data_IF_036977028967
#
_entry.id   IF_036977028967
#
_cell.length_a   1.000
_cell.length_b   1.000
_cell.length_c   1.000
_cell.angle_alpha   90.00
_cell.angle_beta   90.00
_cell.angle_gamma   90.00
#
_symmetry.space_group_name_H-M   'P 1'
#
loop_
_entity.id
_entity.type
_entity.pdbx_description
1 polymer ?
#
# COMPACT_ATOMS: atom_id res chain seq x y z
N UNK A 1 -15.03 -28.34 85.27
CA UNK A 1 -14.93 -28.65 84.12
C UNK A 1 -14.10 -27.85 83.00
N UNK A 2 -13.04 -28.92 82.78
CA UNK A 2 -11.60 -28.39 82.32
C UNK A 2 -11.67 -28.42 81.21
N UNK A 3 -11.72 -26.92 80.30
CA UNK A 3 -11.56 -26.80 78.86
C UNK A 3 -10.00 -27.01 78.11
N UNK A 4 -9.81 -28.51 77.58
CA UNK A 4 -9.02 -28.77 76.99
C UNK A 4 -8.62 -27.71 75.69
N UNK A 5 -7.41 -27.51 75.45
CA UNK A 5 -6.88 -26.70 74.53
C UNK A 5 -7.35 -27.41 73.31
N UNK A 6 -7.64 -26.44 72.21
CA UNK A 6 -7.48 -26.60 70.67
C UNK A 6 -5.73 -27.20 70.41
N UNK A 7 -5.80 -28.74 70.00
CA UNK A 7 -4.02 -28.68 69.49
C UNK A 7 -4.28 -27.72 68.38
N UNK A 8 -2.48 -27.06 68.45
CA UNK A 8 -2.35 -26.60 67.36
C UNK A 8 -1.67 -26.82 66.40
N UNK A 9 -1.72 -28.14 65.75
CA UNK A 9 -2.13 -28.96 64.84
C UNK A 9 -3.35 -28.40 63.57
N UNK A 10 -4.88 -28.01 64.76
CA UNK A 10 -5.70 -27.49 63.62
C UNK A 10 -5.84 -26.17 63.48
N UNK A 11 -5.19 -25.47 64.27
CA UNK A 11 -4.73 -24.15 63.63
C UNK A 11 -4.01 -23.95 62.32
N UNK A 12 -2.81 -24.43 62.88
CA UNK A 12 -2.15 -24.91 61.18
C UNK A 12 -2.67 -25.34 60.14
N UNK A 13 -3.36 -26.21 60.29
CA UNK A 13 -4.14 -26.68 58.99
C UNK A 13 -5.09 -26.01 58.60
N UNK A 14 -5.79 -25.05 59.46
CA UNK A 14 -7.23 -23.58 59.33
C UNK A 14 -6.47 -22.47 58.33
N UNK A 15 -5.16 -22.25 58.75
CA UNK A 15 -4.33 -21.11 57.90
C UNK A 15 -3.51 -21.79 56.67
N UNK A 16 -3.07 -23.37 56.35
CA UNK A 16 -2.82 -23.92 55.42
C UNK A 16 -3.72 -23.87 54.20
N UNK A 17 -4.75 -23.99 54.90
CA UNK A 17 -5.97 -23.92 54.08
C UNK A 17 -6.84 -22.82 53.62
N UNK A 18 -6.63 -21.51 54.23
CA UNK A 18 -6.70 -20.33 53.90
C UNK A 18 -5.85 -19.57 53.25
N UNK A 19 -4.58 -20.16 53.07
CA UNK A 19 -3.63 -19.68 52.15
C UNK A 19 -3.60 -20.46 50.66
N UNK A 20 -4.61 -21.51 50.54
CA UNK A 20 -4.33 -22.26 49.28
C UNK A 20 -5.85 -21.96 49.13
N UNK A 21 -6.99 -21.09 49.36
CA UNK A 21 -7.64 -20.75 48.03
C UNK A 21 -7.35 -20.05 47.30
N UNK A 22 -7.82 -20.43 45.82
CA UNK A 22 -7.21 -19.43 44.65
C UNK A 22 -8.47 -18.40 44.74
N UNK A 23 -7.48 -17.27 45.15
CA UNK A 23 -7.88 -16.07 44.83
C UNK A 23 -8.14 -15.87 42.99
N UNK A 24 -9.55 -15.84 43.04
CA UNK A 24 -9.92 -15.35 41.51
C UNK A 24 -9.18 -14.03 40.92
N UNK A 25 -8.26 -14.70 40.37
CA UNK A 25 -7.19 -13.50 39.73
C UNK A 25 -7.98 -13.66 37.99
N UNK A 26 -8.66 -12.60 38.06
CA UNK A 26 -9.48 -11.91 37.12
C UNK A 26 -8.43 -11.88 35.94
N UNK A 27 -7.61 -12.79 35.17
CA UNK A 27 -6.43 -12.18 34.61
C UNK A 27 -6.92 -11.96 32.88
N UNK A 28 -8.29 -11.54 32.90
CA UNK A 28 -8.93 -10.89 31.85
C UNK A 28 -9.51 -9.69 32.36
N UNK A 29 -9.35 -8.00 31.33
CA UNK A 29 -9.72 -6.99 31.16
C UNK A 29 -11.29 -7.26 31.18
N UNK A 30 -12.00 -6.10 32.11
CA UNK A 30 -13.88 -5.89 31.76
C UNK A 30 -13.61 -5.27 30.87
N UNK A 31 -15.20 -5.25 30.83
CA UNK A 31 -15.77 -4.73 29.29
C UNK A 31 -15.49 -3.72 29.35
N UNK A 32 -15.51 -2.80 30.41
CA UNK A 32 -15.23 -1.14 30.02
C UNK A 32 -13.46 -0.95 30.02
N UNK A 33 -12.71 -1.99 30.09
CA UNK A 33 -11.14 -1.98 30.28
C UNK A 33 -11.60 -2.32 28.47
N UNK A 34 -12.08 -3.01 27.75
CA UNK A 34 -11.99 -2.93 25.79
C UNK A 34 -13.29 -1.78 25.41
N UNK A 35 -13.96 -1.67 26.09
CA UNK A 35 -14.74 -0.22 25.52
C UNK A 35 -13.79 1.21 25.59
N UNK A 36 -13.10 1.37 26.49
CA UNK A 36 -11.84 2.09 26.64
C UNK A 36 -10.69 2.24 25.90
N UNK A 37 -10.40 0.79 25.21
CA UNK A 37 -9.30 0.60 24.51
C UNK A 37 -9.81 1.04 22.89
N UNK A 38 -11.11 0.45 22.77
CA UNK A 38 -11.67 0.61 21.25
C UNK A 38 -11.96 2.23 21.68
N UNK A 39 -11.94 3.42 22.54
CA UNK A 39 -12.39 4.58 22.30
C UNK A 39 -11.01 5.13 22.21
N UNK A 40 -10.27 4.57 22.28
CA UNK A 40 -8.60 5.62 22.55
C UNK A 40 -8.33 6.30 21.31
N UNK A 41 -8.36 5.42 19.50
CA UNK A 41 -8.44 6.67 18.44
C UNK A 41 -9.32 7.51 18.14
N UNK A 42 -10.85 8.18 19.15
CA UNK A 42 -11.60 8.46 18.92
C UNK A 42 -11.44 9.88 19.63
N UNK A 43 -10.50 9.51 21.18
CA UNK A 43 -10.32 10.45 22.16
C UNK A 43 -8.81 11.28 21.55
N UNK A 44 -7.97 10.56 20.26
CA UNK A 44 -7.01 11.25 20.24
C UNK A 44 -6.85 11.62 18.97
N UNK A 45 -7.91 11.48 17.72
CA UNK A 45 -7.97 12.16 17.00
C UNK A 45 -8.39 13.17 17.02
N UNK A 46 -7.81 14.22 16.29
CA UNK A 46 -7.96 15.98 16.10
C UNK A 46 -7.40 16.42 17.40
N UNK A 47 -6.32 15.33 18.46
CA UNK A 47 -5.61 16.60 19.69
C UNK A 47 -4.21 17.46 18.96
N UNK A 48 -3.66 16.41 17.51
CA UNK A 48 -2.67 17.27 16.75
C UNK A 48 -2.70 17.81 15.60
N UNK A 49 -2.67 19.59 15.98
CA UNK A 49 -3.32 20.23 14.85
C UNK A 49 -1.96 21.10 14.04
N UNK A 50 -2.35 21.46 13.00
CA UNK A 50 -1.24 21.57 12.00
C UNK A 50 -0.20 20.66 11.38
N UNK A 51 -0.74 19.34 11.41
CA UNK A 51 0.21 18.56 10.27
C UNK A 51 -0.73 19.13 9.03
N UNK A 52 0.42 19.52 8.24
CA UNK A 52 0.06 19.36 6.51
C UNK A 52 0.22 17.69 6.28
N UNK A 53 -1.39 17.81 5.44
CA UNK A 53 -1.03 16.15 4.60
C UNK A 53 -0.22 16.35 3.31
N UNK A 54 0.32 15.00 2.52
CA UNK A 54 0.81 15.37 1.51
C UNK A 54 0.19 16.56 0.29
N UNK A 55 0.89 17.03 0.04
CA UNK A 55 0.34 17.90 -1.10
C UNK A 55 -0.20 17.65 -2.43
N UNK A 56 -0.90 17.97 -3.26
CA UNK A 56 -0.98 17.84 -4.24
C UNK A 56 -0.66 18.60 -5.13
N UNK A 57 -0.05 18.74 -6.26
CA UNK A 57 -0.18 19.88 -7.36
C UNK A 57 -1.08 19.63 -8.51
N UNK A 58 -1.17 20.65 -8.89
CA UNK A 58 -2.49 21.69 -9.94
C UNK A 58 -1.84 21.40 -11.25
N UNK A 59 -2.08 20.21 -11.95
CA UNK A 59 -1.43 19.98 -13.31
C UNK A 59 -0.24 20.22 -13.24
N UNK A 60 0.29 20.52 -14.45
CA UNK A 60 1.50 21.19 -14.87
C UNK A 60 1.97 22.81 -13.97
N UNK A 61 1.57 23.22 -13.04
CA UNK A 61 1.44 24.62 -12.69
C UNK A 61 2.37 24.34 -11.25
N UNK A 62 2.86 25.68 -10.91
CA UNK A 62 3.65 25.92 -9.80
C UNK A 62 2.74 26.27 -8.23
N UNK A 63 1.54 25.94 -8.64
CA UNK A 63 0.39 25.74 -7.72
C UNK A 63 0.32 24.07 -7.40
N UNK A 64 0.04 24.24 -5.95
CA UNK A 64 -0.64 22.91 -5.07
C UNK A 64 -1.39 23.30 -4.05
N UNK A 65 -2.32 22.23 -3.62
CA UNK A 65 -3.06 22.41 -2.89
C UNK A 65 -2.92 21.25 -1.21
N UNK A 66 -2.99 21.52 -0.07
CA UNK A 66 -2.46 20.28 0.72
C UNK A 66 -4.14 20.76 2.02
N UNK A 67 -4.37 19.08 2.61
CA UNK A 67 -5.21 19.32 3.70
C UNK A 67 -4.31 19.62 5.11
N UNK A 68 -4.79 20.36 5.82
CA UNK A 68 -3.65 20.05 7.24
C UNK A 68 -5.20 20.10 8.40
N UNK A 69 -4.39 19.36 9.50
CA UNK A 69 -5.52 19.23 10.54
C UNK A 69 -5.73 20.69 11.23
N UNK A 70 -7.17 21.13 11.84
CA UNK A 70 -6.99 21.78 12.82
C UNK A 70 -8.46 21.65 13.85
N UNK A 71 -8.51 22.45 15.02
CA UNK A 71 -8.82 21.92 15.87
C UNK A 71 -10.55 21.40 16.03
N UNK A 72 -10.97 20.07 15.98
CA UNK A 72 -12.14 20.18 15.59
C UNK A 72 -12.38 19.01 14.28
N UNK A 73 -11.52 19.64 12.99
CA UNK A 73 -11.28 18.93 11.69
C UNK A 73 -10.02 19.25 11.03
N UNK A 74 -10.43 19.48 10.05
CA UNK A 74 -9.20 20.10 8.65
C UNK A 74 -9.58 21.15 7.63
N UNK A 75 -8.98 22.04 7.47
CA UNK A 75 -8.82 22.61 6.53
C UNK A 75 -8.25 22.50 5.06
N UNK A 76 -8.25 23.06 3.62
CA UNK A 76 -7.82 23.02 2.81
C UNK A 76 -7.00 24.00 2.20
N UNK A 77 -5.44 24.24 2.06
CA UNK A 77 -4.62 25.46 1.89
C UNK A 77 -3.98 25.03 0.57
N UNK A 78 -4.45 26.61 -0.37
CA UNK A 78 -3.43 26.48 -1.74
C UNK A 78 -2.62 27.62 -1.60
N UNK A 79 -1.37 26.83 -2.18
CA UNK A 79 -0.42 27.58 -2.46
C UNK A 79 0.87 27.63 -3.53
N UNK A 80 0.85 28.66 -3.76
CA UNK A 80 1.47 29.35 -4.92
C UNK A 80 3.32 29.05 -4.49
N UNK A 81 3.89 28.14 -5.28
CA UNK A 81 5.37 27.77 -4.75
C UNK A 81 6.29 28.76 -5.76
N UNK A 82 5.94 29.35 -6.59
CA UNK A 82 6.92 30.56 -7.31
C UNK A 82 6.27 31.79 -6.38
N UNK A 83 5.25 32.40 -6.41
CA UNK A 83 5.49 33.43 -5.45
C UNK A 83 5.44 33.08 -3.56
N UNK A 84 5.46 32.36 -3.25
CA UNK A 84 4.97 31.60 -1.97
C UNK A 84 3.86 32.34 -1.47
N UNK A 85 2.95 32.43 -1.98
CA UNK A 85 1.01 32.94 -1.72
C UNK A 85 1.21 32.21 -0.89
N UNK A 86 -0.19 32.10 -0.06
CA UNK A 86 -0.48 30.99 1.13
C UNK A 86 -2.26 31.60 1.10
N UNK A 87 -3.00 30.62 1.35
CA UNK A 87 -4.55 31.00 1.26
C UNK A 87 -5.31 29.70 1.31
N UNK A 88 -6.72 30.10 1.59
CA UNK A 88 -7.51 28.72 1.54
C UNK A 88 -7.72 28.40 0.61
N UNK A 89 -8.00 27.16 0.26
CA UNK A 89 -8.13 26.39 -1.52
C UNK A 89 -9.79 27.01 -2.03
N UNK A 90 -10.68 27.45 -0.98
CA UNK A 90 -11.69 27.44 -1.12
C UNK A 90 -12.34 28.67 -0.22
N UNK A 91 -13.53 29.12 0.00
CA UNK A 91 -14.76 29.18 1.04
C UNK A 91 -14.96 28.14 1.63
N UNK A 92 -14.16 27.53 2.43
CA UNK A 92 -15.14 26.47 3.63
C UNK A 92 -16.54 26.75 3.68
N UNK A 93 -16.76 28.56 4.42
CA UNK A 93 -18.01 27.97 4.98
C UNK A 93 -19.37 27.84 4.01
N UNK A 94 -18.93 28.71 2.97
CA UNK A 94 -19.82 28.72 1.32
C UNK A 94 -19.99 27.19 1.30
N UNK A 95 -19.25 26.58 0.84
CA UNK A 95 -19.05 24.99 0.55
C UNK A 95 -20.16 24.04 1.30
N UNK A 96 -19.68 24.44 2.71
CA UNK A 96 -20.12 23.52 3.45
C UNK A 96 -21.66 23.37 3.45
N UNK A 97 -21.95 25.28 3.39
CA UNK A 97 -23.92 25.23 3.09
C UNK A 97 -24.21 25.17 2.41
N UNK A 98 -23.41 24.95 0.75
CA UNK A 98 -24.52 24.71 -0.03
C UNK A 98 -24.32 22.33 -0.05
N UNK A 99 -23.16 22.34 0.71
CA UNK A 99 -23.40 20.66 0.13
C UNK A 99 -24.46 20.35 1.39
N UNK A 100 -24.70 21.38 2.69
CA UNK A 100 -25.83 20.89 4.24
C UNK A 100 -26.99 20.91 3.09
N UNK A 101 -27.37 21.95 2.14
CA UNK A 101 -28.32 22.16 1.61
C UNK A 101 -28.53 20.65 0.41
N UNK A 102 -28.06 20.49 0.00
CA UNK A 102 -28.23 19.27 -0.93
C UNK A 102 -28.80 17.86 0.14
N UNK A 103 -29.88 16.87 -0.87
CA UNK A 103 -30.77 15.94 -0.55
C UNK A 103 -29.67 14.66 -0.38
N UNK A 104 -28.39 14.66 -1.32
CA UNK A 104 -27.59 13.99 -0.74
C UNK A 104 -26.29 13.84 0.35
N UNK A 105 -26.87 14.91 1.40
CA UNK A 105 -26.51 15.01 2.84
C UNK A 105 -27.44 15.13 3.95
N UNK A 106 -28.48 14.82 3.53
CA UNK A 106 -29.97 15.50 4.42
C UNK A 106 -29.19 14.86 5.82
N UNK A 107 -28.72 13.67 5.55
CA UNK A 107 -28.07 13.21 7.32
C UNK A 107 -26.78 13.13 7.60
N UNK A 108 -25.95 13.91 6.90
CA UNK A 108 -24.70 14.75 7.60
C UNK A 108 -24.48 15.89 7.95
N UNK A 109 -23.77 16.15 8.97
CA UNK A 109 -23.35 17.63 9.68
C UNK A 109 -22.26 18.19 9.00
N UNK A 110 -22.26 18.86 8.13
CA UNK A 110 -21.34 19.40 7.42
C UNK A 110 -21.17 20.73 7.78
N UNK A 111 -19.60 20.47 8.36
CA UNK A 111 -18.73 21.82 8.27
C UNK A 111 -18.20 22.81 7.78
N UNK A 112 -17.55 23.53 7.85
CA UNK A 112 -16.23 24.56 6.84
C UNK A 112 -15.11 23.28 7.60
N UNK A 113 -15.08 23.15 8.67
CA UNK A 113 -14.05 22.18 9.32
C UNK A 113 -14.14 20.81 8.83
N UNK A 114 -15.48 20.41 8.77
CA UNK A 114 -15.83 18.89 8.76
C UNK A 114 -16.59 18.08 7.16
N UNK A 115 -15.72 18.52 6.56
CA UNK A 115 -16.44 18.41 4.76
C UNK A 115 -15.95 17.15 4.44
N UNK A 116 -17.17 16.09 3.81
CA UNK A 116 -17.48 14.92 3.34
C UNK A 116 -16.38 14.20 2.55
N UNK A 117 -15.13 14.66 2.52
CA UNK A 117 -14.24 14.52 1.12
C UNK A 117 -12.88 15.11 2.09
N UNK A 118 -11.81 14.11 1.62
CA UNK A 118 -10.30 14.88 1.68
C UNK A 118 -9.51 14.53 1.12
N UNK A 119 -10.09 14.43 -0.36
CA UNK A 119 -9.31 14.89 -1.73
C UNK A 119 -10.19 15.67 -2.57
N UNK A 120 -9.65 16.75 -3.07
CA UNK A 120 -9.62 17.58 -4.31
C UNK A 120 -9.01 17.40 -5.59
N UNK A 121 -9.53 17.65 -7.08
CA UNK A 121 -9.22 17.80 -8.05
C UNK A 121 -9.55 19.39 -8.48
N UNK A 122 -8.57 20.62 -9.20
CA UNK A 122 -8.96 21.52 -9.09
C UNK A 122 -9.54 21.37 -10.74
N UNK A 123 -10.50 21.56 -11.09
CA UNK A 123 -11.41 21.38 -12.56
C UNK A 123 -11.33 23.00 -13.19
N UNK A 124 -11.47 22.78 -15.00
CA UNK A 124 -11.96 24.67 -15.60
C UNK A 124 -10.85 25.49 -14.76
N UNK A 125 -9.67 24.99 -15.36
CA UNK A 125 -8.54 26.11 -14.96
C UNK A 125 -8.61 27.03 -13.81
N UNK A 126 -8.65 25.95 -12.43
CA UNK A 126 -9.26 26.40 -11.16
C UNK A 126 -10.38 27.15 -10.53
N UNK A 127 -11.35 27.33 -11.62
CA UNK A 127 -12.76 27.70 -11.10
C UNK A 127 -13.24 26.54 -10.50
N UNK A 128 -13.19 25.49 -10.72
CA UNK A 128 -13.97 24.40 -10.00
C UNK A 128 -13.55 23.20 -9.75
N UNK A 129 -13.69 22.62 -8.80
CA UNK A 129 -13.38 21.69 -7.71
C UNK A 129 -14.10 20.02 -7.97
N UNK A 130 -13.47 19.10 -7.88
CA UNK A 130 -14.00 17.58 -8.22
C UNK A 130 -13.60 16.54 -6.88
N UNK A 131 -14.43 16.10 -6.11
CA UNK A 131 -14.51 14.99 -5.23
C UNK A 131 -15.37 13.97 -5.43
N UNK A 132 -15.15 13.25 -4.47
CA UNK A 132 -16.09 11.86 -4.26
C UNK A 132 -16.36 11.73 -2.87
N UNK A 133 -17.81 12.14 -2.34
CA UNK A 133 -18.47 11.94 -1.61
C UNK A 133 -20.06 11.21 -1.30
N UNK A 134 -20.00 10.25 -0.83
CA UNK A 134 -21.55 9.80 -0.45
C UNK A 134 -21.68 8.51 -1.87
N UNK A 135 -20.54 8.30 -2.24
CA UNK A 135 -20.26 7.66 -3.16
C UNK A 135 -21.06 8.06 -4.95
N UNK A 136 -20.78 9.47 -5.22
CA UNK A 136 -20.78 9.83 -6.14
C UNK A 136 -19.66 10.94 -6.12
N UNK A 137 -19.54 11.53 -7.60
CA UNK A 137 -18.37 12.25 -8.02
C UNK A 137 -19.12 13.60 -7.90
N UNK A 138 -18.82 14.61 -7.16
CA UNK A 138 -19.56 15.84 -7.11
C UNK A 138 -18.83 16.87 -8.19
N UNK A 139 -19.09 18.07 -8.85
CA UNK A 139 -18.17 19.27 -9.46
C UNK A 139 -18.71 20.45 -8.77
N UNK A 140 -18.06 21.42 -8.07
CA UNK A 140 -18.52 22.96 -7.69
C UNK A 140 -17.90 23.56 -8.30
N UNK A 141 -18.52 24.90 -8.63
CA UNK A 141 -17.85 25.79 -9.32
C UNK A 141 -17.47 26.86 -7.71
N UNK A 142 -16.24 27.61 -8.41
CA UNK A 142 -15.84 27.93 -7.00
C UNK A 142 -16.38 29.62 -6.63
N UNK A 143 -16.51 30.28 -7.96
CA UNK A 143 -17.15 31.50 -8.42
C UNK A 143 -19.05 31.59 -7.48
N UNK A 144 -19.30 31.02 -7.87
CA UNK A 144 -21.37 30.28 -7.69
C UNK A 144 -21.19 29.29 -6.71
N UNK A 145 -20.33 28.82 -6.18
CA UNK A 145 -20.72 27.36 -5.43
C UNK A 145 -22.22 26.48 -5.28
N UNK A 146 -22.22 26.58 -6.99
CA UNK A 146 -23.45 25.55 -6.78
C UNK A 146 -22.28 24.40 -7.65
N UNK A 147 -23.13 22.89 -6.93
CA UNK A 147 -22.22 21.48 -6.93
C UNK A 147 -23.25 21.00 -8.04
N UNK A 148 -22.73 20.03 -8.71
CA UNK A 148 -23.95 19.35 -9.83
C UNK A 148 -23.13 17.74 -9.44
N UNK A 149 -23.84 17.04 -9.55
CA UNK A 149 -23.88 15.25 -9.61
C UNK A 149 -23.43 14.75 -11.04
N UNK A 150 -22.01 14.63 -11.18
CA UNK A 150 -21.65 13.94 -12.01
C UNK A 150 -21.83 12.26 -12.39
N UNK A 151 -22.22 11.77 -11.25
CA UNK A 151 -22.55 10.94 -11.15
C UNK A 151 -21.65 9.74 -10.21
N UNK A 152 -22.13 8.35 -10.36
CA UNK A 152 -21.03 7.09 -9.81
C UNK A 152 -19.36 8.00 -10.14
N UNK A 153 -18.62 7.38 -9.07
CA UNK A 153 -17.27 7.84 -9.38
C UNK A 153 -16.93 6.95 -10.45
N UNK A 154 -15.68 7.44 -11.23
CA UNK A 154 -15.01 6.68 -12.40
C UNK A 154 -14.14 6.07 -11.32
N UNK A 155 -14.08 4.51 -11.69
CA UNK A 155 -13.25 3.66 -10.64
C UNK A 155 -12.06 4.01 -10.75
N UNK A 156 -11.20 5.05 -10.87
CA UNK A 156 -9.58 5.49 -10.66
C UNK A 156 -10.33 4.57 -8.98
N UNK A 157 -9.05 3.45 -9.57
CA UNK A 157 -9.11 2.23 -8.62
C UNK A 157 -8.71 2.90 -7.00
N UNK A 158 -9.73 3.36 -5.94
CA UNK A 158 -9.98 3.28 -4.74
C UNK A 158 -8.94 2.23 -4.06
N UNK A 159 -7.75 3.01 -3.61
CA UNK A 159 -6.59 2.43 -2.75
C UNK A 159 -7.55 2.05 -1.40
N UNK A 160 -8.07 1.04 -1.43
CA UNK A 160 -7.98 0.07 -0.27
C UNK A 160 -7.49 -1.35 -0.58
N UNK A 161 -6.97 -1.60 -1.58
CA UNK A 161 -6.41 -2.62 -2.20
C UNK A 161 -5.28 -1.44 -3.10
N UNK A 162 -4.07 -3.34 -2.84
CA UNK A 162 -3.16 -2.17 -3.58
C UNK A 162 -3.24 -2.40 -4.96
N UNK A 163 -2.46 -1.72 -5.90
CA UNK A 163 -2.92 -1.46 -7.44
C UNK A 163 -2.47 -3.37 -7.91
N UNK A 164 -3.01 -4.21 -7.04
CA UNK A 164 -2.93 -5.37 -7.95
C UNK A 164 -4.01 -6.29 -7.34
N UNK A 165 -5.12 -5.53 -6.86
CA UNK A 165 -6.34 -6.38 -6.41
C UNK A 165 -6.36 -7.13 -4.81
N UNK A 166 -5.04 -7.18 -3.90
CA UNK A 166 -4.42 -8.03 -3.46
C UNK A 166 -5.35 -7.42 -1.80
N UNK A 167 -5.37 -8.06 -1.34
CA UNK A 167 -5.83 -8.04 -0.02
C UNK A 167 -4.55 -7.80 0.74
N UNK A 168 -4.29 -6.35 1.60
CA UNK A 168 -2.85 -6.46 2.87
C UNK A 168 -2.19 -7.60 3.43
N UNK A 169 -2.78 -8.79 3.35
CA UNK A 169 -2.85 -10.05 3.55
C UNK A 169 -1.34 -10.61 2.84
N UNK A 170 -0.65 -10.46 2.22
CA UNK A 170 0.40 -11.06 1.58
C UNK A 170 1.32 -10.60 1.81
N UNK A 171 2.06 -10.69 2.61
CA UNK A 171 3.32 -9.80 3.17
C UNK A 171 4.27 -9.14 1.94
N UNK A 172 5.87 -8.83 2.20
CA UNK A 172 6.93 -9.06 1.40
C UNK A 172 7.37 -9.75 -0.01
N UNK A 173 6.96 -9.69 -1.08
CA UNK A 173 7.32 -10.29 -2.22
C UNK A 173 6.42 -11.74 -2.30
N UNK A 174 4.91 -10.92 -1.75
CA UNK A 174 3.95 -12.34 -2.38
C UNK A 174 3.00 -11.89 -3.25
N UNK A 175 3.58 -11.25 -4.31
CA UNK A 175 2.22 -10.29 -5.36
C UNK A 175 2.21 -11.53 -6.29
N UNK A 176 3.50 -12.14 -6.29
CA UNK A 176 3.52 -13.22 -7.34
C UNK A 176 1.71 -14.34 -7.87
N UNK A 177 1.56 -14.41 -5.88
CA UNK A 177 0.53 -15.42 -5.36
C UNK A 177 -1.04 -14.69 -5.54
N UNK A 178 -0.78 -13.86 -6.71
CA UNK A 178 -2.64 -12.85 -7.20
C UNK A 178 -2.22 -12.73 -8.25
N UNK A 179 -2.14 -14.20 -8.97
CA UNK A 179 -2.25 -14.32 -10.82
C UNK A 179 -3.32 -13.33 -11.24
N UNK A 180 -3.22 -12.44 -11.90
CA UNK A 180 -4.09 -12.01 -13.26
C UNK A 180 -3.71 -12.85 -14.40
N UNK A 181 -5.30 -12.99 -15.38
CA UNK A 181 -4.82 -13.31 -16.46
C UNK A 181 -5.10 -12.40 -17.47
N UNK A 182 -4.89 -11.31 -17.19
CA UNK A 182 -5.43 -10.11 -18.43
C UNK A 182 -3.94 -9.87 -18.91
N UNK A 183 -3.80 -10.35 -19.88
CA UNK A 183 -1.97 -9.86 -21.04
C UNK A 183 -2.33 -7.87 -20.79
N UNK A 184 -0.77 -7.86 -20.74
CA UNK A 184 -0.44 -6.79 -20.74
C UNK A 184 -0.36 -6.03 -22.14
N UNK A 185 -0.38 -4.83 -22.09
CA UNK A 185 -0.38 -4.26 -23.99
C UNK A 185 0.63 -3.34 -23.86
N UNK A 186 1.45 -3.34 -24.77
CA UNK A 186 2.71 -3.02 -25.24
C UNK A 186 2.01 -0.88 -25.15
N UNK A 187 3.16 0.29 -25.27
CA UNK A 187 2.61 1.23 -25.50
C UNK A 187 2.46 1.86 -26.47
N UNK A 188 2.93 1.35 -27.54
CA UNK A 188 2.19 1.27 -28.90
C UNK A 188 1.49 0.10 -29.36
N UNK A 189 0.58 -0.12 -28.27
CA UNK A 189 -0.78 -1.04 -28.43
C UNK A 189 -0.69 -2.18 -29.83
N UNK A 190 1.06 -2.43 -30.17
CA UNK A 190 0.57 -3.52 -30.85
C UNK A 190 0.53 -5.41 -30.30
N UNK A 191 1.33 -5.49 -29.19
CA UNK A 191 1.44 -6.60 -28.59
C UNK A 191 0.96 -6.39 -27.42
N UNK A 192 1.03 -7.97 -27.01
CA UNK A 192 0.51 -8.12 -25.21
C UNK A 192 1.08 -9.47 -24.67
N UNK A 193 1.69 -9.31 -23.51
CA UNK A 193 2.84 -10.32 -22.65
C UNK A 193 1.41 -10.86 -21.76
N UNK A 194 1.93 -11.82 -21.39
CA UNK A 194 0.98 -12.39 -20.60
C UNK A 194 2.04 -13.77 -19.68
N UNK A 195 1.75 -14.13 -18.49
CA UNK A 195 2.31 -15.31 -18.33
C UNK A 195 1.21 -16.50 -18.70
N UNK A 196 1.88 -17.37 -19.44
CA UNK A 196 1.56 -18.89 -19.50
C UNK A 196 2.37 -20.33 -19.35
N UNK A 197 1.53 -20.72 -18.29
CA UNK A 197 2.04 -21.86 -17.23
C UNK A 197 3.77 -21.69 -16.71
N UNK A 198 3.32 -20.69 -16.31
CA UNK A 198 4.20 -20.04 -15.06
C UNK A 198 5.71 -19.22 -15.87
N UNK A 199 5.36 -19.17 -17.29
CA UNK A 199 6.10 -18.52 -18.12
C UNK A 199 6.15 -17.28 -18.70
N UNK A 200 6.62 -16.38 -19.70
CA UNK A 200 6.48 -15.20 -20.38
C UNK A 200 6.17 -15.87 -21.61
N UNK A 201 4.60 -15.49 -22.32
CA UNK A 201 4.45 -15.71 -23.44
C UNK A 201 3.89 -13.59 -24.30
N UNK A 202 4.19 -13.74 -25.27
CA UNK A 202 3.78 -12.31 -25.74
C UNK A 202 2.92 -12.85 -27.09
N UNK A 203 1.82 -12.13 -27.70
CA UNK A 203 1.37 -12.23 -28.87
C UNK A 203 0.84 -10.82 -29.69
N UNK A 204 0.94 -10.77 -30.67
CA UNK A 204 -0.01 -9.52 -31.47
C UNK A 204 -1.10 -8.93 -30.85
N UNK A 205 -1.58 -7.94 -31.06
CA UNK A 205 -3.05 -7.45 -30.16
C UNK A 205 -4.27 -8.17 -31.33
N UNK A 206 -4.73 -8.67 -30.79
CA UNK A 206 -6.35 -9.35 -31.87
C UNK A 206 -5.56 -10.78 -32.58
N UNK A 207 -4.69 -10.94 -32.34
CA UNK A 207 -4.45 -12.90 -32.71
C UNK A 207 -5.16 -13.25 -31.67
N UNK A 208 -5.52 -14.60 -32.60
CA UNK A 208 -5.84 -15.93 -31.19
C UNK A 208 -5.33 -15.97 -30.67
N UNK A 209 -5.91 -16.79 -29.46
CA UNK A 209 -5.72 -16.93 -28.07
C UNK A 209 -4.99 -18.03 -27.74
N UNK A 210 -4.51 -19.15 -29.44
CA UNK A 210 -3.29 -20.00 -29.40
C UNK A 210 -2.28 -19.42 -30.17
N UNK A 211 -2.60 -18.91 -30.66
CA UNK A 211 -1.37 -17.58 -31.73
C UNK A 211 -0.53 -16.94 -30.48
N UNK A 212 0.47 -17.34 -29.67
CA UNK A 212 1.34 -16.71 -29.25
C UNK A 212 2.62 -17.36 -29.76
N UNK A 213 3.78 -16.83 -28.98
CA UNK A 213 5.04 -16.79 -28.97
C UNK A 213 5.53 -16.89 -27.58
N UNK A 214 6.62 -17.68 -26.94
CA UNK A 214 6.87 -18.28 -25.45
C UNK A 214 8.31 -17.16 -25.82
N UNK A 215 8.62 -16.53 -24.97
CA UNK A 215 9.70 -15.63 -24.30
C UNK A 215 10.43 -16.58 -23.48
N UNK A 216 10.03 -17.61 -22.50
CA UNK A 216 10.27 -17.88 -21.45
C UNK A 216 10.07 -19.59 -21.45
N UNK A 217 10.83 -20.42 -20.89
CA UNK A 217 10.58 -22.02 -20.55
C UNK A 217 10.99 -22.77 -19.96
N UNK A 218 11.36 -22.18 -18.63
CA UNK A 218 12.10 -22.53 -17.79
C UNK A 218 11.21 -22.18 -16.36
N UNK A 219 10.10 -21.98 -16.63
CA UNK A 219 9.19 -21.53 -15.38
C UNK A 219 8.73 -22.86 -15.12
N UNK A 220 8.77 -22.84 -13.45
CA UNK A 220 7.98 -23.62 -13.03
C UNK A 220 6.78 -23.42 -11.57
N UNK A 221 6.11 -23.93 -10.71
CA UNK A 221 5.57 -23.95 -9.27
C UNK A 221 6.68 -23.00 -8.84
N UNK A 222 8.13 -23.66 -8.49
CA UNK A 222 9.24 -23.36 -7.94
C UNK A 222 9.97 -22.10 -8.21
N UNK A 223 9.64 -21.46 -9.18
CA UNK A 223 10.17 -20.61 -10.22
C UNK A 223 9.58 -19.88 -11.19
N UNK A 224 9.00 -19.10 -10.88
CA UNK A 224 7.32 -18.78 -11.69
C UNK A 224 7.66 -16.92 -12.05
N UNK A 225 7.80 -16.75 -13.14
CA UNK A 225 6.91 -15.26 -13.56
C UNK A 225 5.74 -14.91 -13.03
N UNK A 226 5.61 -13.93 -13.07
CA UNK A 226 4.30 -13.01 -12.40
C UNK A 226 4.34 -11.84 -13.48
N UNK A 227 2.77 -11.99 -13.75
CA UNK A 227 1.84 -11.03 -14.78
C UNK A 227 2.29 -9.19 -13.60
N UNK A 228 1.85 -9.48 -12.66
CA UNK A 228 2.24 -7.92 -11.60
C UNK A 228 3.02 -7.59 -11.32
N UNK A 229 4.80 -7.97 -11.96
CA UNK A 229 5.95 -7.32 -12.41
C UNK A 229 6.11 -7.17 -13.70
N UNK A 230 4.88 -7.53 -14.32
CA UNK A 230 5.29 -6.86 -15.58
C UNK A 230 5.41 -5.74 -16.08
N UNK A 231 6.76 -5.05 -17.05
CA UNK A 231 6.43 -3.52 -16.87
C UNK A 231 7.19 -3.68 -18.69
N UNK A 232 6.50 -2.85 -19.85
CA UNK A 232 6.83 -2.49 -21.11
C UNK A 232 8.46 -1.75 -20.83
N UNK A 233 9.16 -1.36 -21.85
CA UNK A 233 10.23 -0.44 -21.97
C UNK A 233 8.92 0.70 -22.80
N UNK A 234 9.44 1.90 -22.74
CA UNK A 234 8.24 2.91 -23.53
C UNK A 234 8.53 2.41 -25.22
N UNK A 235 9.35 1.74 -25.45
CA UNK A 235 9.92 2.04 -27.03
C UNK A 235 9.14 0.55 -27.56
N UNK A 236 8.31 0.04 -26.50
CA UNK A 236 7.97 -1.26 -26.78
C UNK A 236 8.50 -2.62 -27.11
N UNK A 237 9.93 -2.58 -26.96
CA UNK A 237 10.70 -3.22 -27.17
C UNK A 237 11.36 -4.98 -26.30
N UNK A 238 11.03 -4.10 -24.80
CA UNK A 238 11.69 -5.08 -24.28
C UNK A 238 10.48 -4.84 -22.74
N UNK A 239 10.38 -6.36 -22.25
CA UNK A 239 9.84 -6.35 -21.21
C UNK A 239 10.80 -6.85 -19.87
N UNK A 240 10.57 -5.32 -18.56
CA UNK A 240 11.52 -6.34 -17.24
C UNK A 240 10.43 -6.95 -16.70
N UNK A 241 10.68 -7.81 -16.05
CA UNK A 241 9.49 -8.82 -14.80
C UNK A 241 10.48 -9.41 -14.28
N UNK A 242 9.75 -9.98 -12.55
CA UNK A 242 10.45 -10.65 -11.90
C UNK A 242 10.21 -11.89 -12.25
N UNK A 243 11.03 -12.94 -12.65
CA UNK A 243 11.00 -14.46 -11.30
C UNK A 243 10.97 -14.41 -10.50
N UNK A 244 10.17 -15.72 -9.55
CA UNK A 244 10.44 -15.59 -8.23
C UNK A 244 10.53 -17.12 -7.94
N UNK A 245 11.21 -16.82 -7.12
CA UNK A 245 11.86 -18.51 -6.22
C UNK A 245 10.89 -18.70 -4.96
N UNK A 246 9.73 -18.85 -4.88
CA UNK A 246 9.19 -19.03 -3.88
C UNK A 246 9.59 -19.74 -2.62
N UNK A 247 9.46 -18.51 -1.34
CA UNK A 247 9.79 -18.56 -0.04
C UNK A 247 9.03 -20.06 0.68
N UNK A 248 9.22 -20.24 1.96
CA UNK A 248 8.46 -20.75 2.58
C UNK A 248 7.29 -20.66 3.16
N UNK A 249 6.33 -21.47 2.76
CA UNK A 249 4.98 -21.37 3.09
C UNK A 249 4.31 -21.95 4.56
N UNK A 250 3.84 -20.61 5.19
CA UNK A 250 3.37 -20.25 6.55
C UNK A 250 2.09 -20.57 6.50
N UNK A 251 1.60 -21.15 7.07
CA UNK A 251 -0.13 -21.02 7.14
C UNK A 251 -0.42 -20.98 8.34
N UNK A 252 -0.99 -19.47 8.68
CA UNK A 252 -2.03 -19.31 10.18
C UNK A 252 -3.16 -20.01 10.14
N UNK A 253 -3.88 -20.32 11.29
CA UNK A 253 -5.35 -21.17 11.15
C UNK A 253 -6.10 -20.23 12.29
N UNK A 254 -6.79 -19.54 11.65
CA UNK A 254 -7.88 -19.00 12.85
C UNK A 254 -9.33 -19.88 13.12
N UNK A 255 -9.55 -20.05 14.02
CA UNK A 255 -11.04 -20.77 14.53
C UNK A 255 -11.91 -20.41 15.24
N UNK A 256 -12.79 -19.16 14.76
CA UNK A 256 -13.57 -18.69 15.45
C UNK A 256 -14.86 -19.68 15.84
N UNK A 257 -14.76 -20.00 17.10
CA UNK A 257 -15.53 -20.60 18.35
C UNK A 257 -17.19 -20.85 18.00
N UNK A 258 -17.44 -19.37 18.06
CA UNK A 258 -19.27 -19.28 18.27
C UNK A 258 -19.10 -18.28 16.79
N UNK A 259 -19.56 -18.79 15.59
CA UNK A 259 -20.07 -17.46 14.67
C UNK A 259 -21.69 -17.32 15.04
N UNK A 260 -21.89 -16.37 14.00
CA UNK A 260 -23.07 -16.18 14.79
C UNK A 260 -24.43 -16.50 13.88
N UNK A 261 -23.94 -17.20 12.24
CA UNK A 261 -24.92 -17.67 11.53
C UNK A 261 -24.89 -19.44 11.68
N UNK A 262 -24.01 -19.89 12.88
CA UNK A 262 -24.19 -21.20 12.83
C UNK A 262 -23.31 -21.86 14.39
N UNK A 263 -24.24 -22.80 14.55
CA UNK A 263 -23.37 -23.96 15.99
C UNK A 263 -22.00 -24.42 15.91
N UNK A 264 -21.64 -24.42 14.51
CA UNK A 264 -20.12 -25.12 14.37
C UNK A 264 -18.97 -24.48 14.38
N UNK A 265 -18.13 -24.84 14.74
CA UNK A 265 -16.75 -23.13 14.68
C UNK A 265 -16.09 -23.25 12.92
N UNK A 266 -16.11 -22.00 12.41
CA UNK A 266 -15.68 -21.64 11.45
C UNK A 266 -14.46 -21.84 11.25
N UNK A 267 -13.99 -21.83 10.47
CA UNK A 267 -12.13 -22.29 10.01
C UNK A 267 -11.87 -21.23 9.12
N UNK A 268 -10.86 -20.42 8.95
CA UNK A 268 -10.28 -19.31 8.17
C UNK A 268 -8.44 -19.09 8.16
N UNK A 269 -7.88 -19.25 7.30
CA UNK A 269 -6.42 -19.48 7.02
C UNK A 269 -6.02 -18.40 6.31
N UNK A 270 -4.46 -17.94 6.80
CA UNK A 270 -4.07 -16.80 6.22
C UNK A 270 -2.58 -17.17 5.94
N UNK A 271 -1.76 -16.87 4.75
CA UNK A 271 -0.64 -16.97 4.32
C UNK A 271 0.28 -15.73 5.61
N UNK A 272 0.93 -16.55 6.59
CA UNK A 272 1.61 -15.31 7.37
C UNK A 272 3.34 -15.94 7.29
N UNK A 273 3.74 -15.29 6.43
CA UNK A 273 5.49 -15.60 7.16
C UNK A 273 5.54 -15.10 8.54
N UNK A 274 6.65 -15.63 9.32
CA UNK A 274 6.99 -15.21 10.80
C UNK A 274 8.40 -15.16 10.59
N UNK A 275 8.77 -14.27 11.43
CA UNK A 275 10.52 -14.03 11.53
C UNK A 275 11.24 -15.66 11.47
N UNK A 276 12.17 -15.28 10.87
CA UNK A 276 12.84 -16.68 10.57
C UNK A 276 12.69 -17.39 9.20
N UNK A 277 11.13 -17.16 8.79
CA UNK A 277 11.17 -17.98 7.63
C UNK A 277 12.06 -17.26 6.25
N UNK A 278 12.07 -18.46 5.48
CA UNK A 278 12.70 -18.13 3.88
C UNK A 278 11.25 -17.57 3.40
N UNK A 279 11.77 -15.99 3.01
CA UNK A 279 11.12 -15.23 1.79
C UNK A 279 10.99 -15.78 0.55
N UNK A 280 10.55 -14.96 -0.52
CA UNK A 280 10.46 -15.19 -1.91
C UNK A 280 11.51 -14.56 -2.50
N UNK A 281 12.19 -14.95 -3.14
CA UNK A 281 13.17 -14.79 -4.15
C UNK A 281 12.76 -14.18 -5.27
N UNK A 282 12.87 -12.80 -5.08
CA UNK A 282 12.35 -11.92 -6.60
C UNK A 282 14.16 -11.85 -7.53
N UNK A 283 14.13 -12.28 -8.96
CA UNK A 283 14.79 -11.96 -9.71
C UNK A 283 14.74 -11.18 -10.63
N UNK A 284 14.92 -9.92 -11.23
CA UNK A 284 14.72 -9.36 -12.11
C UNK A 284 15.36 -10.10 -14.02
N UNK A 285 14.08 -10.33 -14.49
CA UNK A 285 14.80 -10.76 -15.82
C UNK A 285 14.36 -9.73 -17.07
N UNK A 286 15.08 -9.35 -17.82
CA UNK A 286 14.67 -8.26 -19.39
C UNK A 286 14.88 -9.36 -20.49
N UNK A 287 13.58 -9.09 -20.66
CA UNK A 287 13.23 -10.30 -22.16
C UNK A 287 12.79 -9.28 -23.69
N UNK A 288 13.92 -9.22 -24.61
CA UNK A 288 13.93 -8.89 -26.01
C UNK A 288 12.70 -9.40 -26.70
N UNK A 289 11.16 -8.82 -27.03
CA UNK A 289 10.55 -9.71 -27.26
C UNK A 289 10.72 -10.00 -29.12
N UNK A 290 11.02 -9.04 -29.49
CA UNK A 290 11.60 -9.31 -30.79
C UNK A 290 12.36 -10.46 -31.43
N UNK A 291 13.82 -10.58 -31.07
CA UNK A 291 15.10 -11.47 -30.75
C UNK A 291 14.51 -12.48 -29.84
N UNK A 292 13.84 -12.83 -28.55
CA UNK A 292 13.62 -14.22 -27.36
C UNK A 292 14.73 -13.69 -26.64
N UNK A 293 15.56 -12.56 -26.92
CA UNK A 293 16.94 -12.89 -25.37
C UNK A 293 16.80 -12.58 -24.76
N UNK A 294 16.84 -12.96 -23.31
CA UNK A 294 16.30 -13.22 -22.14
C UNK A 294 17.67 -12.69 -21.30
N UNK A 295 17.65 -12.18 -20.24
CA UNK A 295 18.93 -11.30 -19.63
C UNK A 295 18.19 -11.70 -18.15
N UNK A 296 19.07 -12.77 -17.67
CA UNK A 296 18.63 -12.79 -16.17
C UNK A 296 19.74 -11.79 -15.04
N UNK A 297 19.42 -11.15 -14.55
CA UNK A 297 20.44 -9.86 -13.54
C UNK A 297 20.88 -10.52 -12.63
N UNK A 298 22.48 -10.50 -12.51
CA UNK A 298 23.24 -10.85 -10.96
C UNK A 298 22.94 -9.94 -10.17
N UNK A 299 22.70 -11.17 -9.17
CA UNK A 299 21.82 -10.54 -7.82
C UNK A 299 22.91 -9.58 -6.77
N UNK A 300 24.04 -9.47 -7.10
CA UNK A 300 25.24 -9.11 -6.18
C UNK A 300 24.91 -7.89 -5.18
N UNK A 301 24.47 -6.49 -5.99
CA UNK A 301 24.20 -5.52 -5.47
C UNK A 301 22.36 -5.87 -4.81
N UNK A 302 22.16 -6.96 -4.77
CA UNK A 302 20.23 -7.21 -3.92
C UNK A 302 20.41 -8.57 -3.61
N UNK A 303 21.21 -9.19 -2.73
CA UNK A 303 21.52 -11.14 -2.67
C UNK A 303 20.40 -11.31 -1.61
N UNK A 304 19.78 -10.65 -0.95
CA UNK A 304 18.64 -10.89 0.23
C UNK A 304 17.79 -10.18 0.37
N UNK A 305 17.00 -10.11 -0.48
CA UNK A 305 15.78 -8.79 -0.29
C UNK A 305 14.91 -9.41 0.71
N UNK A 306 14.62 -8.12 1.36
CA UNK A 306 13.28 -8.14 2.35
C UNK A 306 12.18 -8.09 1.39
N UNK A 307 12.43 -7.21 0.91
CA UNK A 307 11.24 -7.00 -0.60
C UNK A 307 12.27 -6.18 -2.06
N UNK A 308 12.13 -5.91 -2.78
CA UNK A 308 12.54 -5.13 -4.02
C UNK A 308 10.95 -4.49 -4.66
N UNK A 309 11.44 -3.13 -4.92
CA UNK A 309 9.94 -2.82 -5.21
C UNK A 309 9.97 -3.02 -6.76
N UNK A 310 8.56 -2.23 -7.03
CA UNK A 310 8.28 -2.65 -9.10
C UNK A 310 9.77 -2.08 -9.81
N UNK A 311 9.72 -2.74 -11.01
CA UNK A 311 10.48 -2.33 -11.89
C UNK A 311 9.90 -1.43 -12.46
N UNK A 312 10.81 -0.19 -12.84
CA UNK A 312 10.49 0.77 -13.42
C UNK A 312 11.48 1.01 -14.59
N UNK A 313 10.68 1.57 -15.89
CA UNK A 313 11.96 1.70 -17.41
C UNK A 313 12.32 3.43 -16.71
N UNK A 314 13.55 3.86 -17.35
CA UNK A 314 13.62 4.75 -17.88
C UNK A 314 12.75 5.50 -19.07
N UNK A 315 12.53 6.93 -19.24
CA UNK A 315 12.31 7.00 -20.62
C UNK A 315 12.63 6.47 -21.84
N UNK A 316 13.91 6.80 -21.79
CA UNK A 316 14.90 6.45 -22.24
C UNK A 316 15.14 4.93 -23.28
N UNK A 317 14.08 3.88 -22.63
CA UNK A 317 14.31 2.48 -22.74
C UNK A 317 15.57 1.84 -22.68
N UNK A 318 16.90 2.47 -21.82
CA UNK A 318 17.73 1.53 -21.99
C UNK A 318 18.05 1.26 -20.27
N UNK A 319 17.82 1.69 -19.26
CA UNK A 319 17.70 1.46 -18.11
C UNK A 319 15.58 1.06 -17.37
N UNK A 320 16.67 -0.11 -16.52
CA UNK A 320 15.21 -0.22 -15.41
C UNK A 320 15.98 -0.40 -14.33
N UNK A 321 15.40 0.39 -13.17
CA UNK A 321 14.86 0.91 -12.03
C UNK A 321 14.60 -0.23 -10.91
N UNK A 322 14.74 0.28 -9.61
CA UNK A 322 14.16 -0.80 -8.71
C UNK A 322 14.89 -0.26 -7.26
N UNK A 323 14.03 -0.49 -6.26
CA UNK A 323 14.47 -0.27 -4.79
C UNK A 323 14.95 -1.88 -4.26
N UNK A 324 15.93 -2.35 -3.51
CA UNK A 324 16.27 -3.32 -2.73
C UNK A 324 16.46 -2.92 -1.21
N UNK A 325 15.66 -3.19 -0.47
CA UNK A 325 15.67 -3.25 0.93
C UNK A 325 15.96 -4.57 1.76
N UNK A 326 17.54 -4.83 2.28
CA UNK A 326 17.98 -5.74 2.63
C UNK A 326 17.31 -6.37 3.87
N UNK A 327 17.03 -8.24 3.84
CA UNK A 327 16.66 -8.71 5.19
C UNK A 327 17.55 -8.28 6.04
N UNK A 328 16.64 -7.84 7.08
CA UNK A 328 18.02 -6.89 8.19
C UNK A 328 17.74 -5.51 8.20
N UNK A 329 16.97 -4.84 6.92
CA UNK A 329 17.32 -3.39 6.94
C UNK A 329 18.54 -2.45 7.10
N UNK A 330 19.37 -3.19 6.75
CA UNK A 330 21.08 -2.40 7.05
C UNK A 330 21.74 -2.16 5.77
N UNK A 331 20.94 -2.29 4.73
CA UNK A 331 21.07 -1.95 3.34
C UNK A 331 20.05 -1.80 2.44
N UNK A 332 19.72 -0.41 1.73
CA UNK A 332 18.78 0.19 1.09
C UNK A 332 19.43 0.76 -0.02
N UNK A 333 19.27 0.23 -1.57
CA UNK A 333 19.50 0.79 -2.22
C UNK A 333 18.80 1.22 -3.22
N UNK A 334 18.83 1.74 -4.47
CA UNK A 334 18.30 2.11 -5.39
C UNK A 334 19.21 1.67 -6.59
N UNK A 335 18.83 0.65 -7.63
CA UNK A 335 19.57 -0.18 -8.31
C UNK A 335 19.24 -0.26 -9.76
N UNK A 336 19.97 0.50 -10.54
CA UNK A 336 19.77 0.66 -12.11
C UNK A 336 20.51 -0.63 -12.67
N UNK A 337 19.73 -0.82 -13.53
CA UNK A 337 20.28 -1.74 -14.55
C UNK A 337 19.94 -1.39 -16.08
N UNK A 338 21.46 -1.91 -16.99
CA UNK A 338 21.91 -1.17 -18.01
C UNK A 338 20.92 -2.66 -18.84
N UNK A 339 19.64 -1.91 -19.57
CA UNK A 339 19.13 -3.04 -20.08
C UNK A 339 19.56 -4.07 -21.58
N UNK A 340 20.39 -3.76 -22.03
CA UNK A 340 21.62 -3.55 -23.25
C UNK A 340 22.30 -5.20 -22.59
N UNK A 341 23.32 -4.51 -21.80
CA UNK A 341 24.32 -5.41 -21.04
C UNK A 341 24.09 -6.04 -19.35
N UNK A 342 23.03 -5.77 -18.97
CA UNK A 342 22.79 -6.91 -17.92
C UNK A 342 23.00 -5.56 -16.71
N UNK A 343 24.32 -5.07 -16.82
CA UNK A 343 25.23 -4.35 -15.67
C UNK A 343 24.65 -3.95 -14.65
N UNK A 344 24.64 -3.86 -13.18
CA UNK A 344 23.51 -3.41 -12.01
C UNK A 344 24.81 -2.50 -11.76
N UNK A 345 24.08 -1.10 -11.25
CA UNK A 345 24.73 0.04 -10.52
C UNK A 345 23.91 0.14 -9.22
N UNK A 346 24.31 0.72 -8.17
CA UNK A 346 23.87 1.15 -7.15
C UNK A 346 24.09 2.74 -7.36
N UNK A 347 22.81 3.59 -7.90
CA UNK A 347 22.77 4.84 -7.68
C UNK A 347 22.95 5.62 -6.58
N UNK A 348 21.70 5.47 -5.32
CA UNK A 348 21.94 5.23 -4.08
C UNK A 348 22.54 4.08 -3.30
N UNK A 349 23.03 4.34 -2.63
CA UNK A 349 23.17 3.05 -1.48
C UNK A 349 23.81 3.73 -0.09
N UNK A 350 22.43 3.35 1.06
CA UNK A 350 22.28 3.58 2.29
C UNK A 350 22.60 2.55 2.97
N UNK A 351 23.83 2.84 3.87
CA UNK A 351 24.33 1.12 4.95
C UNK A 351 24.15 1.87 6.40
N UNK A 352 23.15 1.84 6.96
CA UNK A 352 23.49 2.28 8.39
C UNK A 352 23.81 1.68 9.37
N UNK A 353 24.36 1.93 10.30
CA UNK A 353 24.83 0.99 11.23
C UNK A 353 23.59 0.01 12.19
N UNK A 354 22.46 0.82 12.12
CA UNK A 354 21.25 -0.11 13.21
C UNK A 354 20.31 -0.61 11.51
N UNK A 355 19.51 0.55 11.39
CA UNK A 355 18.38 0.19 10.15
C UNK A 355 18.24 1.28 9.39
N UNK A 356 17.20 1.14 7.88
CA UNK A 356 17.04 2.03 7.30
C UNK A 356 15.51 2.11 7.65
N UNK A 357 15.09 3.59 8.31
CA UNK A 357 13.49 3.45 7.97
C UNK A 357 12.93 3.72 6.57
N UNK A 358 12.65 2.34 6.07
CA UNK A 358 12.45 2.09 4.74
C UNK A 358 10.50 2.70 4.88
N UNK A 359 10.32 2.36 6.08
CA UNK A 359 8.06 2.58 6.50
C UNK A 359 7.92 4.01 6.33
N UNK A 360 8.82 4.60 6.49
CA UNK A 360 8.11 6.53 7.94
C UNK A 360 9.34 7.38 6.93
N UNK A 361 10.40 7.03 6.85
CA UNK A 361 11.67 8.22 6.39
C UNK A 361 12.18 8.22 5.61
N UNK A 362 11.13 8.13 4.14
CA UNK A 362 11.87 7.88 3.05
C UNK A 362 10.96 8.88 1.79
N UNK A 363 12.37 9.45 1.38
CA UNK A 363 11.64 10.22 0.08
C UNK A 363 12.46 9.82 -1.15
N UNK A 364 12.01 9.99 -2.36
CA UNK A 364 12.87 9.96 -3.52
C UNK A 364 12.06 10.03 -4.62
N UNK A 365 12.45 11.46 -5.29
CA UNK A 365 11.89 11.75 -6.66
C UNK A 365 13.23 11.87 -7.72
N UNK A 366 12.52 11.46 -8.71
CA UNK A 366 13.37 11.30 -9.81
C UNK A 366 13.44 12.32 -10.73
N UNK A 367 14.45 13.25 -11.17
CA UNK A 367 14.05 14.18 -12.12
C UNK A 367 14.96 14.04 -13.42
N UNK A 368 14.38 14.50 -14.43
CA UNK A 368 15.09 14.52 -15.93
C UNK A 368 15.26 13.37 -15.84
N UNK A 369 14.11 12.39 -16.20
CA UNK A 369 14.29 10.77 -16.11
C UNK A 369 16.09 10.34 -15.16
N UNK A 370 15.49 10.79 -14.36
CA UNK A 370 16.87 9.91 -13.16
C UNK A 370 17.84 10.50 -13.04
N UNK A 371 18.96 11.20 -14.27
CA UNK A 371 19.60 12.33 -14.04
C UNK A 371 20.21 12.58 -12.78
N UNK A 372 18.89 13.13 -12.28
CA UNK A 372 18.79 13.92 -10.98
C UNK A 372 17.70 13.25 -9.87
N UNK A 373 18.43 12.89 -8.55
CA UNK A 373 17.50 12.02 -7.92
C UNK A 373 17.56 13.15 -6.24
N UNK A 374 16.44 13.74 -6.00
CA UNK A 374 16.18 13.90 -4.60
C UNK A 374 15.79 12.91 -4.40
N UNK A 375 16.69 12.48 -3.12
CA UNK A 375 17.03 11.39 -2.22
C UNK A 375 16.50 12.11 -0.55
N UNK A 376 15.82 11.24 0.31
CA UNK A 376 15.96 11.89 1.79
C UNK A 376 15.86 10.04 3.02
N UNK A 377 16.94 10.17 3.51
CA UNK A 377 17.12 9.33 3.97
C UNK A 377 17.20 8.93 5.71
#
# INVERSE_FOLDING_TARGET
>A
MAIRPLPHRFALLLILTAILTPLPTTAQGTLADYARANSLGERLQGLVVDIAERPSWIGETTRFWYRKTVEGGHNFVLVDAETQARGPAFDHERLASTLSSLTAFADDTITAIDLPFTRIEFTDDEQAIEFVANNLTWQCDLDTYECEDQGAPRRQGRGGVGPSGVSWSAGPGQLWRNLSTDPIVSPDSTREVFIQNYNVAYREVGADADDYTMLTWEGTPGNTYTDRSIVWSPDSRRVAVYRVVPGQERVVHYVESSPDDQLQPTHSTYLYAKPGDRLDKEIPVILDVESGRQMIIDDALFPNAYTLSRLEWREDSEHVVFEYNQRGHQVYRVVEVDAETGRTRAVISEEPETFFNYSNKRFRHDLDDGREIIWMS
#
